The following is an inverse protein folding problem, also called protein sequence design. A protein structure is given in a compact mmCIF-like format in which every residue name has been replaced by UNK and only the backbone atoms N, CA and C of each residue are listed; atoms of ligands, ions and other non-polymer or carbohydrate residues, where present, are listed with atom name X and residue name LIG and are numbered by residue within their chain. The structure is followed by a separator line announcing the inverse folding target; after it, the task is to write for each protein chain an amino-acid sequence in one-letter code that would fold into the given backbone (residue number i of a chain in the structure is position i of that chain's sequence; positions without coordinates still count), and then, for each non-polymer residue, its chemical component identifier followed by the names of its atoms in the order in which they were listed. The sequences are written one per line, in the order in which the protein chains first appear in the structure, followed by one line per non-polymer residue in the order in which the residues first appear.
data_IF_389611117274
#
_entry.id   IF_389611117274
#
_cell.length_a   1.000
_cell.length_b   1.000
_cell.length_c   1.000
_cell.angle_alpha   90.00
_cell.angle_beta   90.00
_cell.angle_gamma   90.00
#
_symmetry.space_group_name_H-M   'P 1'
#
loop_
_entity.id
_entity.type
_entity.pdbx_description
1 polymer ?
#
# COMPACT_ATOMS: atom_id res chain seq x y z
N UNK A 1 -49.12 -11.86 54.03
CA UNK A 1 -49.01 -10.83 52.98
C UNK A 1 -47.37 -11.07 52.90
N UNK A 2 -46.91 -11.07 51.88
CA UNK A 2 -45.02 -11.14 51.47
C UNK A 2 -45.26 -10.28 50.49
N UNK A 3 -44.50 -9.20 50.31
CA UNK A 3 -44.20 -8.53 49.10
C UNK A 3 -43.20 -8.78 48.02
N UNK A 4 -43.32 -9.92 47.58
CA UNK A 4 -42.35 -10.61 46.22
C UNK A 4 -42.17 -8.88 45.36
N UNK A 5 -41.98 -8.39 45.31
CA UNK A 5 -41.63 -7.62 44.19
C UNK A 5 -40.31 -6.39 43.58
N UNK A 6 -39.44 -7.14 44.82
CA UNK A 6 -37.90 -6.76 44.20
C UNK A 6 -37.37 -7.55 43.10
N UNK A 7 -37.04 -8.34 42.79
CA UNK A 7 -36.03 -9.54 42.60
C UNK A 7 -36.02 -9.93 40.99
N UNK A 8 -37.48 -9.36 40.47
CA UNK A 8 -37.48 -9.47 39.22
C UNK A 8 -37.12 -8.29 37.83
N UNK A 9 -36.77 -7.17 38.70
CA UNK A 9 -36.24 -5.96 38.04
C UNK A 9 -34.59 -5.97 38.05
N UNK A 10 -34.19 -6.22 39.42
CA UNK A 10 -32.64 -5.97 39.88
C UNK A 10 -31.93 -7.39 38.86
N UNK A 11 -32.55 -8.44 38.46
CA UNK A 11 -31.81 -9.48 37.15
C UNK A 11 -32.08 -8.83 36.14
N UNK A 12 -33.47 -8.14 35.68
CA UNK A 12 -33.44 -7.67 34.79
C UNK A 12 -32.52 -6.19 34.34
N UNK A 13 -32.06 -5.58 35.38
CA UNK A 13 -31.25 -4.25 34.86
C UNK A 13 -30.13 -4.99 34.81
N UNK A 14 -29.32 -5.52 35.93
CA UNK A 14 -27.83 -6.29 35.89
C UNK A 14 -28.20 -6.94 34.81
N UNK A 15 -28.77 -7.73 33.87
CA UNK A 15 -28.46 -8.24 32.25
C UNK A 15 -28.59 -7.45 31.78
N UNK A 16 -29.26 -6.35 31.62
CA UNK A 16 -29.45 -5.11 30.83
C UNK A 16 -27.79 -4.26 30.92
N UNK A 17 -27.64 -4.35 31.81
CA UNK A 17 -26.36 -3.37 31.95
C UNK A 17 -24.94 -4.18 31.76
N UNK A 18 -24.79 -5.95 31.97
CA UNK A 18 -23.84 -6.71 31.45
C UNK A 18 -23.72 -6.85 30.05
N UNK A 19 -25.15 -6.88 29.25
CA UNK A 19 -25.10 -6.67 28.17
C UNK A 19 -24.88 -5.22 27.06
N UNK A 20 -25.45 -4.23 28.11
CA UNK A 20 -24.76 -2.97 27.40
C UNK A 20 -23.11 -2.90 27.22
N UNK A 21 -22.63 -3.17 28.95
CA UNK A 21 -20.85 -3.18 28.38
C UNK A 21 -20.31 -3.90 27.25
N UNK A 22 -21.38 -5.41 27.05
CA UNK A 22 -20.58 -6.05 26.65
C UNK A 22 -20.77 -5.31 25.09
N UNK A 23 -21.77 -4.78 24.84
CA UNK A 23 -21.64 -4.05 23.84
C UNK A 23 -21.10 -2.80 23.18
N UNK A 24 -20.77 -2.08 24.30
CA UNK A 24 -19.46 -0.67 24.71
C UNK A 24 -18.50 -1.76 23.96
N UNK A 25 -18.04 -2.92 24.82
CA UNK A 25 -17.09 -3.29 24.19
C UNK A 25 -16.58 -3.97 22.84
N UNK A 26 -17.51 -4.77 22.51
CA UNK A 26 -17.40 -5.13 21.56
C UNK A 26 -17.79 -3.92 19.97
N UNK A 27 -18.21 -2.64 20.41
CA UNK A 27 -18.21 -1.63 19.27
C UNK A 27 -17.22 -0.68 19.32
N UNK A 28 -16.29 -0.77 20.63
CA UNK A 28 -15.10 0.49 20.65
C UNK A 28 -14.00 -0.71 19.66
N UNK A 29 -13.89 -2.21 20.34
CA UNK A 29 -12.95 -2.89 19.77
C UNK A 29 -13.15 -3.08 18.02
N UNK A 30 -14.37 -3.42 17.27
CA UNK A 30 -15.06 -3.57 16.03
C UNK A 30 -14.37 -2.26 15.20
N UNK A 31 -14.94 -1.20 16.05
CA UNK A 31 -14.41 0.50 15.17
C UNK A 31 -13.09 0.65 15.03
N UNK A 32 -12.15 0.28 16.08
CA UNK A 32 -11.00 0.17 15.52
C UNK A 32 -10.37 -0.15 15.00
N UNK A 33 -10.85 -1.67 14.41
CA UNK A 33 -10.36 -2.89 13.36
C UNK A 33 -10.96 -2.20 12.05
N UNK A 34 -12.05 -1.70 12.23
CA UNK A 34 -12.63 -1.36 10.61
C UNK A 34 -11.38 0.21 10.43
N UNK A 35 -11.18 1.17 11.50
CA UNK A 35 -10.55 2.12 11.04
C UNK A 35 -9.12 1.74 10.58
N UNK A 36 -8.32 0.97 11.20
CA UNK A 36 -6.82 0.05 10.93
C UNK A 36 -7.35 -0.16 8.99
N UNK A 37 -8.19 -1.23 9.15
CA UNK A 37 -8.41 -1.67 7.66
C UNK A 37 -8.54 -0.46 6.95
N UNK A 38 -9.50 0.94 6.84
CA UNK A 38 -8.97 1.68 5.87
C UNK A 38 -8.31 2.42 5.76
N UNK A 39 -7.35 2.73 6.65
CA UNK A 39 -6.17 3.34 6.27
C UNK A 39 -5.21 2.08 5.70
N UNK A 40 -4.69 0.97 6.13
CA UNK A 40 -4.17 0.42 5.11
C UNK A 40 -4.93 -0.20 3.81
N UNK A 41 -5.91 0.24 3.65
CA UNK A 41 -6.51 0.49 2.03
C UNK A 41 -6.18 1.52 1.68
N UNK A 42 -6.72 2.50 2.20
CA UNK A 42 -6.29 3.84 1.45
C UNK A 42 -4.56 3.81 0.90
N UNK A 43 -3.85 3.68 1.81
CA UNK A 43 -2.24 3.19 1.76
C UNK A 43 -1.86 2.30 0.28
N UNK A 44 -3.23 0.98 0.45
CA UNK A 44 -2.75 0.32 -0.42
C UNK A 44 -3.36 0.75 -1.90
N UNK A 45 -4.32 0.95 -1.96
CA UNK A 45 -4.49 2.03 -2.95
C UNK A 45 -3.54 3.16 -3.69
N UNK A 46 -3.26 3.91 -2.98
CA UNK A 46 -1.95 5.06 -3.10
C UNK A 46 -0.76 3.69 -4.06
N UNK A 47 -0.26 2.76 -3.83
CA UNK A 47 0.72 2.20 -3.83
C UNK A 47 0.08 1.28 -4.99
N UNK A 48 -1.08 1.12 -5.52
CA UNK A 48 -1.56 0.54 -7.15
C UNK A 48 -1.23 1.39 -7.78
N UNK A 49 -1.99 3.09 -7.41
CA UNK A 49 -1.99 3.75 -8.33
C UNK A 49 -0.69 4.24 -9.16
N UNK A 50 0.45 4.17 -8.11
CA UNK A 50 2.12 4.48 -8.09
C UNK A 50 2.39 3.64 -9.04
N UNK A 51 2.53 2.12 -8.32
CA UNK A 51 2.87 1.07 -9.55
C UNK A 51 2.25 1.34 -10.58
N UNK A 52 0.47 1.48 -11.45
CA UNK A 52 0.08 1.21 -12.54
C UNK A 52 0.53 2.44 -13.58
N UNK A 53 0.93 3.23 -12.69
CA UNK A 53 1.36 5.27 -13.40
C UNK A 53 2.75 4.76 -13.89
N UNK A 54 3.90 4.21 -12.92
CA UNK A 54 5.26 4.08 -13.16
C UNK A 54 5.32 3.09 -14.38
N UNK A 55 4.86 1.97 -14.20
CA UNK A 55 4.16 1.03 -15.48
C UNK A 55 3.90 1.51 -16.64
N UNK A 56 3.12 2.74 -16.70
CA UNK A 56 3.01 3.17 -18.22
C UNK A 56 3.85 4.15 -18.56
N UNK A 57 4.34 5.14 -17.16
CA UNK A 57 5.31 5.81 -17.84
C UNK A 57 6.77 5.41 -18.39
N UNK A 58 7.06 3.95 -17.58
CA UNK A 58 8.27 3.25 -18.60
C UNK A 58 7.51 3.14 -20.02
N UNK A 59 6.41 2.47 -19.97
CA UNK A 59 6.02 1.91 -21.30
C UNK A 59 6.02 3.16 -22.61
N UNK A 60 5.54 4.06 -21.91
CA UNK A 60 5.46 5.29 -22.79
C UNK A 60 7.32 6.07 -22.95
N UNK A 61 7.76 5.62 -22.41
CA UNK A 61 9.09 5.76 -22.30
C UNK A 61 10.23 5.07 -23.43
N UNK A 62 9.79 3.95 -23.35
CA UNK A 62 10.11 2.83 -23.97
C UNK A 62 9.60 3.04 -26.01
N UNK A 63 8.34 3.01 -25.25
CA UNK A 63 7.52 3.47 -26.94
C UNK A 63 7.80 4.53 -27.13
N UNK A 64 8.91 6.03 -27.28
CA UNK A 64 9.22 7.05 -27.04
C UNK A 64 10.51 7.00 -27.56
N UNK A 65 11.47 6.50 -26.56
CA UNK A 65 13.12 6.61 -27.27
C UNK A 65 13.33 4.70 -27.74
N UNK A 66 12.31 4.13 -27.88
CA UNK A 66 12.65 2.72 -28.09
C UNK A 66 14.22 2.19 -27.77
N UNK A 67 14.13 2.45 -26.56
CA UNK A 67 15.51 1.90 -25.73
C UNK A 67 14.84 1.40 -24.02
N UNK A 68 15.54 0.24 -24.17
CA UNK A 68 15.17 -0.45 -22.84
C UNK A 68 15.45 0.46 -21.41
N UNK A 69 16.41 0.69 -21.45
CA UNK A 69 17.29 1.69 -20.22
C UNK A 69 16.68 2.82 -19.71
N UNK A 70 15.97 2.47 -18.64
CA UNK A 70 15.30 3.89 -18.24
C UNK A 70 15.17 3.57 -16.54
N UNK A 71 16.40 4.59 -16.38
CA UNK A 71 16.71 4.71 -14.90
C UNK A 71 16.18 5.90 -14.14
N UNK A 72 15.52 7.37 -14.98
CA UNK A 72 14.58 8.19 -14.22
C UNK A 72 13.06 7.96 -13.87
N UNK A 73 12.74 7.53 -12.84
CA UNK A 73 11.29 7.80 -12.20
C UNK A 73 11.16 8.11 -10.65
N UNK A 74 10.34 9.05 -10.77
CA UNK A 74 10.00 10.33 -9.24
C UNK A 74 8.42 10.18 -8.99
N UNK A 75 7.69 10.31 -8.22
CA UNK A 75 6.63 10.75 -7.93
C UNK A 75 6.06 12.00 -9.27
N UNK A 76 7.14 13.05 -9.30
CA UNK A 76 6.47 14.31 -10.24
C UNK A 76 6.40 14.01 -11.42
N UNK A 77 7.36 12.64 -12.00
CA UNK A 77 7.06 12.05 -13.17
C UNK A 77 5.90 11.13 -13.74
N UNK A 78 5.11 10.91 -11.86
CA UNK A 78 4.23 9.82 -12.50
C UNK A 78 2.76 10.70 -12.51
N UNK A 79 3.21 12.03 -12.07
CA UNK A 79 2.26 13.31 -11.99
C UNK A 79 1.28 12.91 -10.54
N UNK A 80 1.98 11.90 -9.66
CA UNK A 80 1.24 11.80 -8.55
C UNK A 80 1.78 12.59 -7.72
N UNK A 81 0.87 13.19 -5.89
CA UNK A 81 1.55 13.83 -5.22
C UNK A 81 2.53 12.43 -4.16
N UNK A 82 4.01 13.24 -3.63
CA UNK A 82 4.27 12.79 -2.88
C UNK A 82 3.98 12.57 -1.69
N UNK A 83 2.81 12.79 -0.99
CA UNK A 83 2.10 12.64 0.42
C UNK A 83 1.13 12.99 -0.03
N UNK A 84 0.28 12.16 0.74
CA UNK A 84 -1.36 11.85 0.70
C UNK A 84 -1.95 11.89 1.90
N UNK A 85 -1.02 12.86 3.08
CA UNK A 85 -1.53 12.90 4.34
C UNK A 85 -1.09 11.78 5.19
N UNK A 86 -1.26 10.75 5.11
CA UNK A 86 -1.26 9.28 5.83
C UNK A 86 0.26 8.65 5.47
N UNK A 87 1.14 9.31 4.08
CA UNK A 87 2.41 8.76 4.20
C UNK A 87 3.02 9.62 3.19
N UNK A 88 4.43 9.30 3.72
CA UNK A 88 5.11 10.09 2.32
C UNK A 88 5.61 8.99 1.58
N UNK A 89 5.36 9.37 0.09
CA UNK A 89 5.87 8.18 -0.89
C UNK A 89 6.76 8.48 -1.85
N UNK A 90 7.81 7.57 -1.83
CA UNK A 90 8.90 7.72 -3.19
C UNK A 90 9.03 6.46 -3.96
N UNK A 91 9.47 6.22 -4.89
CA UNK A 91 9.06 5.54 -6.46
C UNK A 91 10.46 5.42 -7.46
N UNK A 92 11.37 4.09 -7.20
CA UNK A 92 12.04 4.16 -8.58
C UNK A 92 12.55 2.76 -9.09
N UNK A 93 12.80 2.69 -10.03
CA UNK A 93 12.68 1.22 -10.91
C UNK A 93 14.05 0.73 -10.25
N UNK A 94 14.09 -0.49 -9.80
CA UNK A 94 15.09 -1.54 -10.00
C UNK A 94 15.71 -2.01 -10.73
N UNK A 95 17.31 -1.59 -11.08
CA UNK A 95 17.39 -1.67 -12.22
C UNK A 95 18.57 -3.37 -12.27
N UNK A 96 18.84 -3.58 -12.96
CA UNK A 96 19.09 -5.50 -13.31
C UNK A 96 20.48 -5.63 -13.28
N UNK A 97 21.52 -6.16 -12.75
CA UNK A 97 22.87 -6.21 -13.18
C UNK A 97 23.23 -6.18 -14.56
N UNK A 98 22.41 -6.57 -15.42
CA UNK A 98 22.76 -6.65 -16.87
C UNK A 98 22.47 -4.97 -16.97
N UNK A 99 23.36 -4.37 -17.62
CA UNK A 99 23.52 -3.56 -18.43
C UNK A 99 22.77 -3.44 -19.47
N UNK A 100 22.28 -2.13 -19.91
CA UNK A 100 21.42 -1.81 -21.12
C UNK A 100 20.38 -2.83 -21.22
N UNK A 101 19.36 -3.32 -20.11
CA UNK A 101 18.74 -4.23 -19.99
C UNK A 101 17.48 -3.27 -19.47
N UNK A 102 16.07 -3.92 -19.50
CA UNK A 102 15.01 -3.26 -18.89
C UNK A 102 15.21 -3.72 -17.86
N UNK A 103 14.66 -2.44 -16.87
CA UNK A 103 14.68 -2.49 -15.27
C UNK A 103 14.15 -3.94 -14.91
N UNK A 104 14.42 -4.70 -13.67
CA UNK A 104 13.50 -5.82 -13.04
C UNK A 104 11.88 -5.25 -12.25
N UNK A 105 12.15 -4.26 -11.97
CA UNK A 105 10.74 -3.94 -11.10
C UNK A 105 10.83 -2.33 -10.67
N UNK A 106 9.65 -2.15 -9.72
CA UNK A 106 9.35 -0.68 -9.05
C UNK A 106 9.53 -1.04 -7.86
N UNK A 107 10.49 -0.16 -7.81
CA UNK A 107 10.36 -0.29 -5.52
C UNK A 107 9.13 1.15 -5.10
N UNK A 108 8.51 0.86 -4.06
CA UNK A 108 7.85 2.10 -3.84
C UNK A 108 8.07 1.87 -2.07
N UNK A 109 8.40 3.08 -1.42
CA UNK A 109 8.58 3.37 -0.69
C UNK A 109 7.60 4.15 0.18
N UNK A 110 6.70 3.42 1.36
CA UNK A 110 6.10 4.30 2.00
C UNK A 110 6.03 4.56 3.15
N UNK A 111 6.54 6.06 3.90
CA UNK A 111 7.05 6.19 5.18
C UNK A 111 5.42 7.00 5.66
N UNK A 112 5.29 6.34 6.90
CA UNK A 112 4.13 6.80 7.35
C UNK A 112 4.58 8.01 8.61
N UNK A 113 3.74 8.57 8.27
CA UNK A 113 4.01 10.09 9.57
C UNK A 113 3.52 9.90 10.90
N UNK A 114 2.82 8.80 11.07
CA UNK A 114 2.06 8.62 12.36
C UNK A 114 3.22 7.05 13.03
N UNK A 115 3.81 7.01 13.66
CA UNK A 115 4.18 5.64 14.35
C UNK A 115 3.55 4.96 15.18
N UNK A 116 2.77 5.19 15.55
CA UNK A 116 1.10 4.78 16.05
C UNK A 116 0.68 3.89 15.32
N UNK A 117 0.19 4.52 14.13
CA UNK A 117 -0.37 3.89 12.61
C UNK A 117 0.70 2.50 12.54
N UNK A 118 1.99 2.27 12.67
CA UNK A 118 2.77 1.45 11.56
C UNK A 118 2.68 -0.20 12.38
N UNK A 119 2.56 -0.14 13.69
CA UNK A 119 2.45 -1.71 13.98
C UNK A 119 0.95 -1.91 14.00
N UNK A 120 0.05 -1.01 13.32
CA UNK A 120 -1.51 -1.22 13.43
C UNK A 120 -2.18 -1.89 11.86
N UNK A 121 -1.29 -0.73 11.10
CA UNK A 121 -1.59 -0.63 9.80
C UNK A 121 -0.49 -2.37 8.99
N UNK A 122 0.88 -2.39 9.50
CA UNK A 122 1.82 -3.22 9.13
C UNK A 122 1.21 -5.16 9.18
N UNK A 123 0.36 -5.55 9.64
CA UNK A 123 -0.11 -6.63 9.44
C UNK A 123 -1.40 -6.38 8.71
N UNK A 124 -1.79 -4.98 7.95
CA UNK A 124 -2.75 -5.52 7.15
C UNK A 124 -2.24 -4.77 5.45
N UNK A 125 -1.08 -4.25 5.53
CA UNK A 125 -0.22 -4.24 4.45
C UNK A 125 0.72 -5.70 4.12
N UNK A 126 1.12 -5.98 3.01
CA UNK A 126 1.56 -6.86 2.49
C UNK A 126 3.31 -6.74 1.98
N UNK A 127 3.91 -5.54 2.56
CA UNK A 127 4.94 -5.08 1.99
C UNK A 127 6.06 -6.22 1.76
N UNK A 128 7.07 -5.76 0.61
CA UNK A 128 8.39 -6.77 0.68
C UNK A 128 9.73 -6.66 1.59
N UNK A 129 9.48 -5.83 2.25
CA UNK A 129 10.27 -5.33 3.67
C UNK A 129 9.35 -4.73 4.07
N UNK A 130 9.71 -4.14 5.24
CA UNK A 130 9.65 -3.14 6.81
C UNK A 130 11.08 -2.92 7.20
N UNK A 131 11.18 -0.95 7.25
CA UNK A 131 12.08 -0.63 7.86
C UNK A 131 11.66 0.48 9.06
N UNK A 132 11.72 -0.35 10.29
CA UNK A 132 10.76 0.96 11.37
C UNK A 132 9.55 1.75 10.25
N UNK A 133 9.61 2.78 10.19
CA UNK A 133 8.27 3.53 9.90
C UNK A 133 8.12 3.35 8.27
N UNK A 134 9.22 3.01 7.83
CA UNK A 134 8.64 2.65 6.20
C UNK A 134 8.82 1.46 5.67
N UNK A 135 7.84 1.36 4.37
CA UNK A 135 7.06 -0.13 4.13
C UNK A 135 7.96 0.18 2.64
N UNK A 136 8.09 -1.09 1.85
CA UNK A 136 8.86 -1.26 0.71
C UNK A 136 8.36 -2.48 -0.03
N UNK A 137 7.64 -1.66 -1.21
CA UNK A 137 6.99 -2.80 -1.88
C UNK A 137 7.60 -3.11 -3.09
N UNK A 138 7.86 -4.56 -3.76
CA UNK A 138 8.77 -4.69 -4.87
C UNK A 138 7.61 -5.15 -5.88
N UNK A 139 7.23 -4.81 -6.60
CA UNK A 139 6.72 -4.75 -7.95
C UNK A 139 7.30 -5.28 -9.18
N UNK A 140 6.95 -6.31 -9.74
CA UNK A 140 7.70 -6.61 -11.00
C UNK A 140 7.50 -6.10 -12.32
N UNK A 141 8.56 -5.67 -12.81
CA UNK A 141 8.11 -4.89 -14.27
C UNK A 141 7.97 -6.04 -15.30
N UNK A 142 7.17 -6.15 -16.21
CA UNK A 142 6.86 -6.80 -17.18
C UNK A 142 6.77 -6.06 -18.05
N UNK A 143 7.67 -6.43 -19.31
CA UNK A 143 7.55 -5.78 -20.65
C UNK A 143 7.48 -6.69 -21.51
N UNK A 144 6.49 -7.04 -22.00
CA UNK A 144 6.12 -7.57 -23.29
C UNK A 144 5.70 -7.02 -24.59
N UNK A 145 6.73 -6.34 -25.02
CA UNK A 145 6.57 -5.67 -26.65
C UNK A 145 6.89 -6.56 -27.53
N UNK A 146 6.24 -6.58 -28.36
CA UNK A 146 6.41 -7.62 -29.54
C UNK A 146 7.55 -7.67 -30.34
N UNK A 147 8.42 -6.79 -30.61
CA UNK A 147 9.15 -6.19 -31.97
C UNK A 147 10.81 -6.06 -31.40
N UNK A 148 10.67 -6.82 -30.26
CA UNK A 148 12.70 -6.91 -30.14
C UNK A 148 13.63 -7.32 -30.69
N UNK A 149 13.18 -7.81 -32.17
CA UNK A 149 14.07 -8.96 -33.08
C UNK A 149 15.43 -7.64 -33.22
N UNK A 150 15.03 -6.34 -33.29
CA UNK A 150 16.37 -5.41 -33.22
C UNK A 150 16.91 -4.94 -32.12
N UNK A 151 16.58 -5.42 -31.03
CA UNK A 151 17.26 -4.78 -30.21
C UNK A 151 18.87 -4.87 -30.04
N UNK A 152 19.36 -3.79 -30.00
CA UNK A 152 21.26 -3.56 -29.75
C UNK A 152 21.24 -4.22 -28.72
N UNK A 153 22.01 -4.75 -28.02
CA UNK A 153 22.58 -5.24 -26.59
C UNK A 153 23.10 -4.34 -26.46
N UNK A 154 24.23 -3.78 -27.26
CA UNK A 154 25.46 -2.62 -26.58
C UNK A 154 24.75 -1.21 -26.02
N UNK A 155 23.40 -1.05 -26.41
CA UNK A 155 23.04 -0.02 -25.79
C UNK A 155 21.73 -0.15 -25.59
N UNK A 156 21.03 -1.34 -25.80
CA UNK A 156 19.73 -1.61 -24.87
C UNK A 156 18.23 -0.73 -25.74
N UNK A 157 18.94 -0.56 -27.06
CA UNK A 157 17.61 0.35 -28.18
C UNK A 157 17.37 -0.34 -29.66
N UNK A 158 16.23 -0.02 -30.11
CA UNK A 158 15.96 -0.81 -31.13
C UNK A 158 16.31 0.35 -31.95
N UNK A 159 17.02 0.08 -33.25
CA UNK A 159 17.41 1.07 -34.33
C UNK A 159 15.96 0.87 -35.26
#
# INVERSE_FOLDING_TARGET
MRHQRGSFSVGLLQYLSISLIILVFFTSSLLNVLSDMRLAKEIHVSVQEIRQKSALHYANQVLQSRCLPQTTLTMALIGIPDNDGLAKYDVKYIQRAQPNSAPSGIEIRATLHDKEMVERVARLLSPTQQNNDTFIFHFPLRNQLHDWQQLNVNNGCIK
#
